data_IF_711493932216
#
_entry.id   IF_711493932216
#
_cell.length_a   1.000
_cell.length_b   1.000
_cell.length_c   1.000
_cell.angle_alpha   90.00
_cell.angle_beta   90.00
_cell.angle_gamma   90.00
#
_symmetry.space_group_name_H-M   'P 1'
#
loop_
_entity.id
_entity.type
_entity.pdbx_description
1 polymer ?
#
# COMPACT_ATOMS: atom_id res chain seq x y z
N UNK A 1 30.04 -24.06 24.54
CA UNK A 1 28.58 -23.08 24.28
C UNK A 1 28.22 -22.62 23.42
N UNK A 2 27.51 -22.89 22.38
CA UNK A 2 27.09 -21.92 21.33
C UNK A 2 25.63 -21.69 21.84
N UNK A 3 24.92 -20.93 22.42
CA UNK A 3 23.60 -20.37 22.39
C UNK A 3 23.26 -20.08 21.45
N UNK A 4 22.06 -20.71 19.84
CA UNK A 4 21.22 -20.11 19.18
C UNK A 4 21.46 -18.62 19.15
N UNK A 5 22.43 -17.98 17.77
CA UNK A 5 22.04 -17.38 17.04
C UNK A 5 20.48 -17.62 16.34
N UNK A 6 19.46 -17.84 16.66
CA UNK A 6 18.12 -17.76 16.01
C UNK A 6 18.41 -16.57 14.63
N UNK A 7 18.94 -16.93 13.96
CA UNK A 7 18.32 -15.79 12.91
C UNK A 7 17.33 -15.66 13.02
N UNK A 8 16.57 -14.67 13.48
CA UNK A 8 15.22 -14.32 13.26
C UNK A 8 15.24 -13.93 11.71
N UNK A 9 14.59 -15.33 11.02
CA UNK A 9 14.59 -14.62 9.47
C UNK A 9 13.11 -13.38 9.68
N UNK A 10 13.58 -12.61 8.97
CA UNK A 10 12.38 -11.29 8.38
C UNK A 10 11.44 -12.02 7.46
N UNK A 11 10.13 -11.19 8.02
CA UNK A 11 8.94 -11.78 7.00
C UNK A 11 8.49 -10.55 6.10
N UNK A 12 7.95 -10.81 4.90
CA UNK A 12 7.02 -9.67 4.55
C UNK A 12 5.51 -9.65 4.40
N UNK A 13 4.93 -8.84 5.24
CA UNK A 13 3.09 -8.46 5.31
C UNK A 13 2.78 -7.78 4.35
N UNK A 14 1.41 -8.04 3.93
CA UNK A 14 1.05 -6.83 2.76
C UNK A 14 -0.43 -6.43 3.24
N UNK A 15 -0.76 -5.55 3.43
CA UNK A 15 -2.46 -5.08 3.11
C UNK A 15 -2.57 -4.52 2.01
N UNK A 16 -3.42 -5.38 1.60
CA UNK A 16 -4.24 -4.85 0.45
C UNK A 16 -5.67 -4.58 0.46
N UNK A 17 -6.03 -3.74 -0.64
CA UNK A 17 -7.70 -3.79 -0.82
C UNK A 17 -8.15 -2.79 -1.53
N UNK A 18 -9.46 -1.96 -1.52
CA UNK A 18 -10.43 -1.04 -2.32
C UNK A 18 -9.55 0.29 -1.87
N UNK A 19 -9.83 1.53 -2.17
CA UNK A 19 -9.42 2.59 -1.28
C UNK A 19 -10.95 2.55 -0.44
N UNK A 20 -10.85 3.33 0.57
CA UNK A 20 -11.53 3.31 1.69
C UNK A 20 -11.80 1.99 2.50
N UNK A 21 -10.88 1.23 1.94
CA UNK A 21 -10.88 -0.37 3.33
C UNK A 21 -10.30 0.20 4.57
N UNK A 22 -9.32 1.03 4.88
CA UNK A 22 -8.39 1.19 6.33
C UNK A 22 -7.26 0.64 6.24
N UNK A 23 -6.09 0.53 4.66
CA UNK A 23 -5.36 -0.03 4.84
C UNK A 23 -4.19 1.28 5.30
N UNK A 24 -4.05 2.21 5.05
CA UNK A 24 -3.29 2.80 5.85
C UNK A 24 -3.53 2.97 7.30
N UNK A 25 -4.82 3.25 8.17
CA UNK A 25 -4.89 2.51 9.48
C UNK A 25 -4.29 1.41 9.91
N UNK A 26 -4.48 0.35 9.41
CA UNK A 26 -3.90 -1.27 9.46
C UNK A 26 -2.50 -0.76 9.49
N UNK A 27 -1.58 -0.17 9.01
CA UNK A 27 -0.59 -0.09 8.78
C UNK A 27 -0.03 0.81 9.54
N UNK A 28 -0.71 1.97 9.72
CA UNK A 28 -0.34 2.80 11.31
C UNK A 28 -0.56 2.57 12.25
N UNK A 29 -1.50 1.21 12.59
CA UNK A 29 -1.92 0.30 13.83
C UNK A 29 -0.13 -0.34 13.95
N UNK A 30 0.11 -1.12 12.82
CA UNK A 30 1.41 -1.95 13.30
C UNK A 30 2.67 -1.29 13.53
N UNK A 31 2.91 -0.10 12.59
CA UNK A 31 4.17 0.54 13.09
C UNK A 31 3.80 1.09 14.65
N UNK A 32 2.98 1.46 14.71
CA UNK A 32 2.69 2.03 16.40
C UNK A 32 3.18 0.84 17.63
N UNK A 33 2.87 -0.54 17.14
CA UNK A 33 2.85 -1.36 17.87
C UNK A 33 4.20 -1.97 17.92
N UNK A 34 4.78 -1.56 16.74
CA UNK A 34 6.55 -2.27 16.78
C UNK A 34 7.08 -1.00 17.32
N UNK A 35 6.69 0.01 17.58
CA UNK A 35 7.18 1.30 17.98
C UNK A 35 6.94 0.84 19.61
N UNK A 36 5.81 0.55 19.94
CA UNK A 36 5.42 0.27 21.39
C UNK A 36 6.56 -0.65 21.79
N UNK A 37 6.95 -2.11 21.08
CA UNK A 37 8.10 -2.81 21.28
C UNK A 37 9.17 -2.51 21.23
N UNK A 38 9.23 -1.23 21.31
CA UNK A 38 10.69 -0.71 21.12
C UNK A 38 11.37 -0.93 20.06
N UNK A 39 11.00 -1.28 18.83
CA UNK A 39 11.41 -1.90 17.49
C UNK A 39 11.41 -0.44 17.06
N UNK A 40 12.81 -0.63 16.28
CA UNK A 40 13.09 0.84 15.29
C UNK A 40 12.29 0.70 13.89
N UNK A 41 11.45 1.23 13.37
CA UNK A 41 10.63 1.57 12.70
C UNK A 41 11.10 2.56 11.59
N UNK A 42 11.24 2.61 9.63
CA UNK A 42 11.09 3.63 9.02
C UNK A 42 10.10 3.50 7.93
N UNK A 43 9.50 4.65 8.05
CA UNK A 43 8.15 4.30 6.99
C UNK A 43 8.56 5.15 5.78
N UNK A 44 7.78 4.39 4.53
CA UNK A 44 8.29 5.26 3.09
C UNK A 44 6.93 5.07 2.21
N UNK A 45 7.06 5.78 1.46
CA UNK A 45 6.15 5.97 0.17
C UNK A 45 6.92 6.79 -0.73
N UNK A 46 6.27 6.45 -1.67
CA UNK A 46 6.75 6.97 -3.21
C UNK A 46 6.08 8.00 -3.58
N UNK A 47 7.31 8.94 -4.43
CA UNK A 47 7.29 10.48 -4.57
C UNK A 47 6.48 10.59 -5.93
N UNK A 48 5.04 10.52 -6.06
CA UNK A 48 4.24 10.17 -7.33
C UNK A 48 4.32 11.91 -7.76
N UNK A 49 3.94 12.98 -6.78
CA UNK A 49 3.63 13.99 -7.58
C UNK A 49 4.75 15.19 -6.75
N UNK A 50 5.07 16.18 -7.00
CA UNK A 50 5.90 17.18 -6.15
C UNK A 50 5.05 17.87 -5.24
N UNK A 51 4.29 17.85 -4.87
CA UNK A 51 3.82 18.07 -3.93
C UNK A 51 4.32 17.86 -2.57
N UNK A 52 5.55 18.32 -2.19
CA UNK A 52 6.27 17.99 -1.06
C UNK A 52 5.68 18.29 0.17
N UNK A 53 4.24 18.42 0.18
CA UNK A 53 3.64 18.84 1.84
C UNK A 53 3.12 17.60 2.43
N UNK A 54 3.22 16.56 1.79
CA UNK A 54 2.99 15.36 2.59
C UNK A 54 4.14 13.98 2.78
N UNK A 55 5.11 14.50 4.22
CA UNK A 55 6.05 13.59 4.28
C UNK A 55 5.22 12.71 5.79
N UNK A 56 3.94 12.62 5.37
CA UNK A 56 3.28 11.80 6.35
C UNK A 56 2.43 10.50 5.53
N UNK A 57 2.47 9.53 6.11
CA UNK A 57 1.20 8.41 6.04
C UNK A 57 -0.05 9.31 7.08
N UNK A 58 -1.17 9.62 6.31
CA UNK A 58 -2.37 9.87 7.04
C UNK A 58 -3.93 8.51 7.17
N UNK A 59 -4.16 8.32 7.47
CA UNK A 59 -5.34 7.77 7.96
C UNK A 59 -6.58 8.83 7.44
N UNK A 60 -7.47 8.10 7.39
CA UNK A 60 -8.92 9.29 7.36
C UNK A 60 -9.32 9.75 8.71
N UNK A 61 -9.11 8.50 9.81
CA UNK A 61 -8.83 9.27 11.17
C UNK A 61 -7.66 10.49 11.52
N UNK A 62 -7.50 11.12 10.76
CA UNK A 62 -6.39 11.73 11.34
C UNK A 62 -5.22 10.92 11.74
N UNK A 63 -5.27 9.89 12.00
CA UNK A 63 -3.92 9.59 12.31
C UNK A 63 -2.76 9.58 11.46
N UNK A 64 -1.47 9.56 11.87
CA UNK A 64 -0.52 10.37 11.36
C UNK A 64 1.03 9.60 11.36
N UNK A 65 1.72 8.68 10.81
CA UNK A 65 3.38 8.90 10.99
C UNK A 65 3.78 9.39 9.62
N UNK A 66 5.18 9.81 10.14
CA UNK A 66 6.28 10.39 9.37
C UNK A 66 6.84 9.82 8.10
N UNK A 67 6.80 9.88 6.89
CA UNK A 67 6.76 9.12 5.75
C UNK A 67 8.41 9.35 5.10
N UNK A 68 9.64 8.64 4.77
CA UNK A 68 10.36 9.21 4.01
C UNK A 68 9.74 8.69 2.02
N UNK A 69 9.90 10.01 1.60
CA UNK A 69 9.79 9.97 -0.05
C UNK A 69 10.70 9.59 -0.54
N UNK A 70 10.48 8.71 -1.52
CA UNK A 70 11.73 7.96 -2.64
C UNK A 70 10.84 7.76 -3.72
N UNK A 71 11.79 7.55 -4.37
CA UNK A 71 11.62 8.29 -6.12
C UNK A 71 11.70 6.96 -6.91
N UNK A 72 12.53 5.82 -6.10
CA UNK A 72 12.75 4.43 -6.81
C UNK A 72 12.86 3.76 -5.33
N UNK A 73 12.33 2.14 -5.29
CA UNK A 73 12.47 1.23 -4.65
C UNK A 73 14.01 1.02 -4.23
N UNK A 74 14.56 1.41 -5.19
CA UNK A 74 16.37 1.08 -4.52
C UNK A 74 16.99 1.91 -3.86
N UNK A 75 16.08 3.14 -3.53
CA UNK A 75 16.23 4.04 -2.40
C UNK A 75 15.65 4.00 -1.01
N UNK A 76 14.96 3.11 -1.02
CA UNK A 76 14.68 2.71 0.36
C UNK A 76 15.42 1.79 0.55
N UNK A 77 16.76 0.85 0.38
CA UNK A 77 17.78 0.42 0.88
C UNK A 77 18.62 1.34 1.09
N UNK A 78 18.49 2.76 0.16
CA UNK A 78 20.04 3.90 -0.04
C UNK A 78 19.92 4.60 1.63
N UNK A 79 18.26 5.09 1.76
CA UNK A 79 17.86 5.78 3.59
C UNK A 79 17.63 4.63 4.18
N UNK A 80 18.15 3.52 4.46
CA UNK A 80 17.72 2.76 5.35
C UNK A 80 18.64 3.18 6.43
N UNK A 81 18.20 3.70 7.74
CA UNK A 81 19.10 3.84 9.44
C UNK A 81 19.70 2.86 9.59
N UNK A 82 20.27 2.84 10.37
CA UNK A 82 21.28 1.79 11.12
C UNK A 82 20.15 1.09 12.47
N UNK A 83 19.80 0.12 12.32
CA UNK A 83 19.31 -0.70 13.35
C UNK A 83 17.93 -0.79 13.35
N UNK A 84 17.44 -0.59 11.86
CA UNK A 84 15.82 -0.80 11.54
C UNK A 84 15.92 -2.12 11.82
N UNK A 85 14.52 -2.25 12.27
CA UNK A 85 13.93 -3.51 12.44
C UNK A 85 12.54 -3.86 12.10
N UNK A 86 12.20 -2.68 11.51
CA UNK A 86 10.44 -2.58 10.80
C UNK A 86 10.64 -1.96 9.85
N UNK A 87 10.08 -1.77 8.24
CA UNK A 87 10.26 -1.21 7.26
C UNK A 87 8.42 -1.36 6.95
N UNK A 88 7.74 -0.23 7.18
CA UNK A 88 6.75 0.01 6.77
C UNK A 88 6.58 0.97 5.16
N UNK A 89 5.94 0.44 4.06
CA UNK A 89 5.62 1.06 3.03
C UNK A 89 4.18 1.29 2.89
N UNK A 90 3.94 2.45 2.25
CA UNK A 90 2.80 2.90 2.01
C UNK A 90 2.81 3.01 0.15
N UNK A 91 1.02 3.01 -0.35
CA UNK A 91 0.66 3.36 -1.68
C UNK A 91 1.85 2.30 -2.43
N UNK A 92 1.93 0.61 -2.12
CA UNK A 92 2.68 0.06 -2.92
C UNK A 92 2.83 0.04 -4.48
N UNK A 93 1.37 0.28 -4.71
CA UNK A 93 1.11 -0.28 -6.46
C UNK A 93 1.94 0.70 -7.11
N UNK A 94 2.11 2.09 -6.80
CA UNK A 94 2.61 2.72 -7.36
C UNK A 94 4.42 2.83 -7.88
N UNK A 95 5.28 1.57 -6.96
CA UNK A 95 6.73 1.59 -7.05
C UNK A 95 6.45 0.69 -8.74
N UNK A 96 8.16 0.69 -9.22
CA UNK A 96 7.87 -0.37 -9.64
C UNK A 96 7.88 -1.92 -9.82
N UNK A 97 8.04 -2.98 -10.06
CA UNK A 97 8.29 -4.46 -9.84
C UNK A 97 9.76 -4.64 -8.99
N UNK A 98 11.14 -3.44 -9.24
CA UNK A 98 11.99 -3.43 -8.46
C UNK A 98 11.62 -3.52 -6.46
N UNK A 99 10.42 -2.98 -6.14
CA UNK A 99 9.92 -2.97 -5.06
C UNK A 99 9.83 -4.89 -4.32
N UNK A 100 9.43 -5.60 -5.32
CA UNK A 100 9.62 -7.03 -4.89
C UNK A 100 10.62 -7.32 -4.43
N UNK A 101 11.86 -7.11 -4.99
CA UNK A 101 13.36 -7.59 -5.03
C UNK A 101 13.79 -7.26 -3.82
N UNK A 102 13.33 -5.64 -3.60
CA UNK A 102 13.91 -5.15 -2.18
C UNK A 102 13.55 -5.49 -1.24
N UNK A 103 12.13 -5.48 -1.37
CA UNK A 103 11.17 -6.42 0.02
C UNK A 103 11.89 -7.81 0.23
N UNK A 104 12.27 -8.75 -0.74
CA UNK A 104 12.89 -10.01 -0.28
C UNK A 104 14.15 -9.50 0.50
N UNK A 105 14.92 -8.75 -0.15
CA UNK A 105 16.06 -8.26 0.21
C UNK A 105 16.43 -8.18 1.58
N UNK A 106 14.96 -7.15 2.19
CA UNK A 106 15.03 -6.45 3.46
C UNK A 106 14.34 -7.77 4.23
N UNK A 107 13.46 -8.63 3.88
CA UNK A 107 13.30 -9.84 4.70
C UNK A 107 14.66 -10.99 4.92
N UNK A 108 15.06 -11.20 3.63
CA UNK A 108 16.30 -12.01 3.90
C UNK A 108 17.03 -11.89 5.01
N UNK A 109 17.44 -10.32 4.92
CA UNK A 109 18.09 -9.66 6.09
C UNK A 109 17.76 -9.75 7.10
N UNK A 110 16.64 -10.52 7.81
CA UNK A 110 15.98 -10.14 9.02
C UNK A 110 15.06 -9.05 9.19
N UNK A 111 14.64 -8.05 8.11
CA UNK A 111 13.67 -7.15 8.81
C UNK A 111 12.42 -7.69 8.45
N UNK A 112 11.65 -6.86 9.31
CA UNK A 112 9.81 -6.94 8.95
C UNK A 112 9.78 -5.91 7.41
N UNK A 113 8.93 -6.07 6.71
CA UNK A 113 8.58 -5.72 5.93
C UNK A 113 7.00 -5.33 5.79
N UNK A 114 6.38 -4.46 5.74
CA UNK A 114 5.00 -3.74 5.85
C UNK A 114 5.00 -3.61 4.53
N UNK A 115 3.89 -4.03 3.66
CA UNK A 115 3.26 -2.93 2.02
C UNK A 115 1.83 -2.97 2.86
N UNK A 116 1.77 -2.12 2.32
CA UNK A 116 0.34 -1.18 1.96
C UNK A 116 0.09 -0.85 0.34
N UNK A 117 -1.58 -1.20 0.06
CA UNK A 117 -1.54 -0.81 -1.18
C UNK A 117 -2.83 -1.18 -2.00
N UNK A 118 -2.90 -0.82 -3.11
CA UNK A 118 -3.93 -0.70 -3.99
C UNK A 118 -3.82 -2.34 -4.62
N UNK A 119 -4.25 -3.56 -4.46
CA UNK A 119 -4.51 -4.60 -5.37
C UNK A 119 -5.15 -4.59 -6.32
N UNK A 120 -5.87 -3.61 -6.86
CA UNK A 120 -6.79 -3.72 -8.23
C UNK A 120 -6.77 -1.91 -8.42
N UNK A 121 -6.30 -1.68 -9.91
CA UNK A 121 -6.96 0.04 -10.04
C UNK A 121 -8.51 -0.07 -10.07
N UNK A 122 -8.93 0.85 -10.76
CA UNK A 122 -10.00 1.35 -10.87
C UNK A 122 -10.70 0.58 -11.99
N UNK A 123 -10.09 -0.23 -13.12
CA UNK A 123 -10.88 -1.33 -13.66
C UNK A 123 -11.34 -2.40 -13.26
N UNK A 124 -10.93 -2.57 -12.08
CA UNK A 124 -10.87 -4.00 -11.28
C UNK A 124 -9.72 -5.29 -11.52
N UNK A 125 -8.49 -4.49 -12.44
CA UNK A 125 -7.52 -5.02 -13.20
C UNK A 125 -6.10 -4.72 -11.49
N UNK A 126 -5.06 -5.96 -11.64
CA UNK A 126 -4.07 -6.17 -10.51
C UNK A 126 -3.57 -4.69 -10.67
N UNK A 127 -2.88 -4.38 -10.18
CA UNK A 127 -2.08 -3.12 -9.79
C UNK A 127 -0.78 -3.04 -9.56
N UNK A 128 0.47 -2.65 -10.94
CA UNK A 128 1.10 -2.42 -10.52
C UNK A 128 2.23 -3.58 -9.90
N UNK A 129 3.06 -3.81 -9.01
CA UNK A 129 3.70 -4.84 -8.13
C UNK A 129 2.69 -5.65 -7.30
N UNK A 130 1.57 -5.11 -6.92
CA UNK A 130 0.67 -5.82 -6.10
C UNK A 130 0.82 -7.30 -6.02
N UNK A 131 0.46 -8.07 -7.51
CA UNK A 131 0.36 -9.44 -7.63
C UNK A 131 1.34 -9.91 -6.48
N UNK A 132 2.87 -9.67 -7.35
CA UNK A 132 3.94 -10.07 -7.03
C UNK A 132 4.20 -10.46 -5.50
N UNK A 133 4.37 -8.77 -5.11
CA UNK A 133 3.89 -8.73 -3.58
C UNK A 133 3.37 -10.03 -2.83
N UNK A 134 1.86 -9.86 -3.32
CA UNK A 134 0.85 -10.64 -2.84
C UNK A 134 1.62 -12.29 -3.08
N UNK A 135 1.98 -12.68 -3.73
CA UNK A 135 2.57 -13.60 -3.86
C UNK A 135 3.77 -14.46 -2.92
N UNK A 136 4.99 -13.27 -2.88
CA UNK A 136 6.01 -13.81 -2.09
C UNK A 136 5.94 -13.61 -0.53
N UNK A 137 4.75 -12.97 0.09
CA UNK A 137 4.42 -12.68 0.62
C UNK A 137 3.85 -13.72 1.81
N UNK A 138 4.61 -14.00 2.98
CA UNK A 138 4.20 -15.09 4.52
C UNK A 138 2.76 -14.44 4.69
N UNK A 139 2.35 -13.24 4.82
CA UNK A 139 1.44 -12.89 5.55
C UNK A 139 0.73 -11.69 4.67
N UNK A 140 -0.52 -11.85 4.39
CA UNK A 140 -1.79 -11.22 3.37
C UNK A 140 -2.82 -10.88 4.14
N UNK A 141 -3.45 -9.67 4.60
CA UNK A 141 -4.51 -9.15 4.75
C UNK A 141 -5.11 -8.47 4.06
N UNK A 142 -6.52 -8.88 3.00
CA UNK A 142 -7.21 -8.05 2.04
C UNK A 142 -7.96 -7.82 2.90
N UNK A 143 -8.04 -5.97 2.49
CA UNK A 143 -9.07 -5.55 4.20
C UNK A 143 -10.66 -5.27 2.69
N UNK A 144 -11.50 -4.93 3.07
CA UNK A 144 -13.04 -4.68 2.66
C UNK A 144 -13.37 -3.57 3.01
N UNK A 145 -13.92 -2.65 2.16
CA UNK A 145 -14.86 -1.43 2.32
C UNK A 145 -15.87 -1.80 2.22
N UNK A 146 -17.07 -0.78 2.56
CA UNK A 146 -18.60 -0.83 2.44
C UNK A 146 -18.73 -0.44 1.09
N UNK A 147 -19.58 -0.85 0.24
CA UNK A 147 -20.32 -0.45 -1.25
C UNK A 147 -21.45 0.57 -0.66
N UNK A 148 -20.65 1.55 -1.61
CA UNK A 148 -21.63 2.94 -1.28
C UNK A 148 -22.82 2.62 -2.08
N UNK A 149 -23.56 1.69 -2.83
CA UNK A 149 -24.87 1.06 -3.56
C UNK A 149 -25.85 0.20 -2.41
N UNK A 150 -24.93 -0.63 -1.84
CA UNK A 150 -25.28 -2.01 -1.66
C UNK A 150 -25.31 -2.04 -0.01
N UNK A 151 -24.43 -1.31 0.20
CA UNK A 151 -23.54 -1.03 1.87
C UNK A 151 -23.10 -2.96 2.67
N UNK A 152 -23.01 -3.82 1.45
CA UNK A 152 -22.32 -4.84 1.58
C UNK A 152 -21.01 -4.63 1.73
N UNK A 153 -19.94 -5.47 1.63
CA UNK A 153 -18.60 -5.97 1.53
C UNK A 153 -17.93 -4.83 0.37
N UNK A 154 -17.05 -4.49 0.11
CA UNK A 154 -17.10 -3.65 -0.83
C UNK A 154 -15.47 -4.14 -1.36
N UNK A 155 -14.80 -4.25 -2.36
CA UNK A 155 -13.44 -4.88 -3.28
C UNK A 155 -12.74 -4.19 -4.18
N UNK A 156 -13.30 -3.04 -4.84
CA UNK A 156 -13.24 -2.80 -5.91
C UNK A 156 -13.00 -1.22 -5.52
N UNK A 157 -12.57 -0.08 -6.32
CA UNK A 157 -12.16 0.98 -6.64
C UNK A 157 -12.95 1.22 -7.71
N UNK A 158 -14.48 2.12 -7.50
CA UNK A 158 -14.87 3.40 -8.39
C UNK A 158 -14.76 4.06 -8.48
N UNK A 159 -14.10 4.78 -10.27
CA UNK A 159 -13.37 5.96 -10.11
C UNK A 159 -14.87 6.22 -10.91
N UNK A 160 -15.10 7.89 -10.41
CA UNK A 160 -16.31 8.69 -11.14
C UNK A 160 -15.42 9.95 -11.62
N UNK A 161 -16.46 10.25 -12.69
CA UNK A 161 -15.54 11.52 -13.41
C UNK A 161 -16.96 12.25 -13.93
N UNK A 162 -16.88 13.75 -13.13
CA UNK A 162 -18.50 14.53 -13.30
C UNK A 162 -19.51 13.80 -13.09
N UNK A 163 -19.67 12.69 -11.67
CA UNK A 163 -20.37 11.43 -11.39
C UNK A 163 -20.35 10.33 -11.97
N UNK A 164 -19.95 10.21 -13.56
CA UNK A 164 -20.18 8.82 -14.18
C UNK A 164 -19.11 8.08 -14.10
N UNK A 165 -19.46 6.34 -14.06
CA UNK A 165 -18.22 5.77 -13.93
C UNK A 165 -17.30 6.12 -15.47
N UNK A 166 -15.62 6.12 -15.19
CA UNK A 166 -14.66 6.01 -16.11
C UNK A 166 -14.79 4.78 -16.98
N UNK A 167 -14.29 5.89 -18.11
CA UNK A 167 -14.24 4.86 -19.11
C UNK A 167 -13.00 4.53 -19.02
N UNK A 168 -12.68 2.85 -19.87
CA UNK A 168 -11.36 1.59 -19.20
C UNK A 168 -10.24 2.17 -20.22
N UNK A 169 -10.19 3.21 -20.64
CA UNK A 169 -9.21 3.58 -21.58
C UNK A 169 -8.47 5.00 -20.80
N UNK A 170 -9.65 5.51 -19.68
CA UNK A 170 -8.84 6.59 -19.06
C UNK A 170 -7.59 5.88 -18.11
N UNK A 171 -6.75 7.43 -18.38
CA UNK A 171 -5.28 7.28 -17.49
C UNK A 171 -5.44 6.55 -15.97
N UNK A 172 -4.79 5.33 -15.48
CA UNK A 172 -4.76 4.99 -14.39
C UNK A 172 -4.83 6.25 -13.58
N UNK A 173 -4.07 6.48 -13.25
CA UNK A 173 -3.22 7.34 -12.35
C UNK A 173 -3.58 9.06 -13.10
N UNK A 174 -4.38 10.13 -12.83
CA UNK A 174 -4.92 11.32 -12.89
C UNK A 174 -4.34 12.12 -11.99
N UNK A 175 -3.39 13.25 -12.24
CA UNK A 175 -2.80 14.23 -11.45
C UNK A 175 -3.58 15.48 -11.62
N UNK A 176 -4.16 16.02 -10.37
CA UNK A 176 -5.02 17.05 -10.55
C UNK A 176 -6.70 17.22 -10.84
N UNK A 177 -7.26 16.21 -11.06
CA UNK A 177 -8.57 16.08 -12.02
C UNK A 177 -9.28 15.94 -10.47
N UNK A 178 -10.83 16.22 -10.41
CA UNK A 178 -11.62 16.80 -9.53
C UNK A 178 -12.30 14.92 -9.45
N UNK A 179 -11.73 13.74 -9.31
CA UNK A 179 -12.21 12.73 -9.81
C UNK A 179 -12.75 12.60 -8.17
N UNK A 180 -13.83 11.65 -8.26
CA UNK A 180 -14.91 10.78 -7.21
C UNK A 180 -14.62 9.67 -6.97
N UNK A 181 -13.90 8.95 -5.90
CA UNK A 181 -13.64 7.48 -5.97
C UNK A 181 -14.16 7.12 -4.88
N UNK A 182 -14.77 5.93 -5.20
CA UNK A 182 -15.84 5.40 -4.08
C UNK A 182 -15.56 3.62 -3.56
N UNK A 183 -16.14 3.10 -2.96
CA UNK A 183 -15.83 1.92 -2.99
C UNK A 183 -16.97 1.12 -3.61
N UNK A 184 -16.87 0.24 -3.74
CA UNK A 184 -18.19 -0.72 -4.54
C UNK A 184 -17.90 -2.16 -4.58
N UNK A 185 -18.93 -3.10 -4.06
CA UNK A 185 -18.29 -4.29 -4.44
C UNK A 185 -19.09 -5.14 -5.88
N UNK A 186 -18.35 -5.83 -6.52
CA UNK A 186 -17.76 -6.61 -7.73
C UNK A 186 -19.31 -5.94 -8.63
N UNK A 187 -20.34 -6.75 -8.09
CA UNK A 187 -21.82 -6.01 -8.71
C UNK A 187 -22.14 -4.93 -9.04
N UNK A 188 -22.03 -3.84 -8.45
CA UNK A 188 -21.93 -2.29 -8.48
C UNK A 188 -21.17 -1.50 -8.81
N UNK A 189 -19.80 -2.58 -9.68
CA UNK A 189 -18.78 -2.02 -10.08
C UNK A 189 -18.74 -1.66 -11.65
N UNK A 190 -18.66 -0.36 -11.98
CA UNK A 190 -19.17 -0.12 -13.71
C UNK A 190 -17.82 0.37 -13.77
N UNK A 191 -17.48 -0.34 -15.08
CA UNK A 191 -16.11 0.33 -15.95
C UNK A 191 -16.55 0.61 -17.83
N UNK A 192 -16.68 1.73 -17.84
CA UNK A 192 -17.24 1.92 -19.39
C UNK A 192 -16.68 1.80 -20.23
N UNK A 193 -16.93 1.32 -21.47
CA UNK A 193 -15.91 1.19 -22.92
C UNK A 193 -16.51 2.24 -24.03
N UNK A 194 -15.61 2.86 -25.03
CA UNK A 194 -16.13 3.43 -25.72
C UNK A 194 -16.10 2.54 -26.55
N UNK A 195 -17.11 2.75 -27.61
CA UNK A 195 -17.84 1.96 -29.13
C UNK A 195 -17.07 2.54 -29.97
#
# INVERSE_FOLDING_TARGET
MCYNKFMSTGWIEVICGSMFSGKSEELIRRVKRAEIARQKVQVFKPAIDTRYEDREVVSHDGNKVSAYMVEKAEDIIAELLPDVQVIAIDEGQFFDNSIVEVCQTLADNGKRVIVAGLDQDFRGEPFGPMPELLAVAEKVDKLQAICMVCRGPASRTQRLINGEPAYYDDPTILIGAEDVYEARCREHHVVRRRK
#
